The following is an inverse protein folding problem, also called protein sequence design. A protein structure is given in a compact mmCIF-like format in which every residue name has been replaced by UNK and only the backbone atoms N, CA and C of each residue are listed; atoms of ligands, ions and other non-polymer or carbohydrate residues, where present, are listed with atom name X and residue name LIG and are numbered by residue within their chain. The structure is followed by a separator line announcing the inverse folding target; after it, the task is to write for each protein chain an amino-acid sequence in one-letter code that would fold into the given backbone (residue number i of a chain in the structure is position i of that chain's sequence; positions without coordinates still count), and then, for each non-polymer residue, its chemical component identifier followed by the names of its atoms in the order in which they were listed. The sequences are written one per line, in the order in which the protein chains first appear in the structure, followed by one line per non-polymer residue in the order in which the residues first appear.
data_IF_305387048007
#
_entry.id   IF_305387048007
#
_cell.length_a   1.000
_cell.length_b   1.000
_cell.length_c   1.000
_cell.angle_alpha   90.00
_cell.angle_beta   90.00
_cell.angle_gamma   90.00
#
_symmetry.space_group_name_H-M   'P 1'
#
loop_
_entity.id
_entity.type
_entity.pdbx_description
1 polymer ?
#
# COMPACT_ATOMS: atom_id res chain seq x y z
N UNK A 1 2.90 9.87 2.04
CA UNK A 1 1.51 10.02 1.10
C UNK A 1 1.05 11.10 1.46
N UNK A 2 1.23 11.89 2.44
CA UNK A 2 1.25 13.57 2.17
C UNK A 2 1.74 14.43 1.01
N UNK A 3 3.02 13.81 1.30
CA UNK A 3 4.12 14.93 0.03
C UNK A 3 3.49 14.48 -1.43
N UNK A 4 2.84 12.90 -1.35
CA UNK A 4 2.00 12.52 -3.30
C UNK A 4 1.32 13.57 -2.85
N UNK A 5 0.30 13.52 -1.78
CA UNK A 5 -1.50 14.46 -2.26
C UNK A 5 -1.11 15.58 -2.41
N UNK A 6 -0.13 16.44 -1.36
CA UNK A 6 0.23 18.01 -1.86
C UNK A 6 1.00 18.16 -3.14
N UNK A 7 1.76 17.16 -4.14
CA UNK A 7 1.57 17.28 -5.76
C UNK A 7 1.09 16.58 -6.16
N UNK A 8 -0.27 16.44 -6.11
CA UNK A 8 -1.10 15.60 -6.94
C UNK A 8 -2.45 16.70 -7.58
N UNK A 9 -2.41 17.01 -8.81
CA UNK A 9 -3.49 17.32 -9.31
C UNK A 9 -5.13 16.94 -8.61
N UNK A 10 -6.69 17.88 -9.24
CA UNK A 10 -7.75 17.24 -9.00
C UNK A 10 -8.26 16.44 -9.55
N UNK A 11 -7.21 15.94 -10.80
CA UNK A 11 -7.71 14.63 -11.97
C UNK A 11 -6.84 13.49 -10.76
N UNK A 12 -6.14 13.45 -10.24
CA UNK A 12 -5.40 12.24 -9.92
C UNK A 12 -6.25 11.88 -8.20
N UNK A 13 -6.48 10.90 -7.52
CA UNK A 13 -6.62 10.01 -6.88
C UNK A 13 -5.49 9.23 -5.69
N UNK A 14 -5.05 9.97 -4.88
CA UNK A 14 -4.23 8.91 -3.89
C UNK A 14 -4.05 7.99 -3.30
N UNK A 15 -4.40 6.74 -3.12
CA UNK A 15 -4.18 5.57 -1.80
C UNK A 15 -3.68 5.14 -1.36
N UNK A 16 -3.72 5.34 0.09
CA UNK A 16 -2.74 4.70 1.17
C UNK A 16 -3.37 3.58 1.72
N UNK A 17 -2.26 2.41 1.91
CA UNK A 17 -2.67 0.78 2.89
C UNK A 17 -1.84 1.17 3.70
N UNK A 18 -2.29 0.88 4.90
CA UNK A 18 -1.76 0.92 5.84
C UNK A 18 -1.44 -0.51 6.66
N UNK A 19 -0.18 -0.06 7.05
CA UNK A 19 0.29 -1.62 7.43
C UNK A 19 -0.18 -2.09 9.09
N UNK A 20 -0.49 -0.77 9.70
CA UNK A 20 -0.72 -1.06 11.18
C UNK A 20 -2.46 -1.47 10.97
N UNK A 21 -2.54 -2.13 12.50
CA UNK A 21 -3.86 -2.52 12.42
C UNK A 21 -3.72 -1.08 13.74
N UNK A 22 -5.72 -1.03 13.60
CA UNK A 22 -6.04 0.04 14.52
C UNK A 22 -5.75 1.72 14.04
N UNK A 23 -5.23 2.41 12.66
CA UNK A 23 -4.21 2.84 12.37
C UNK A 23 -5.74 4.08 11.62
N UNK A 24 -6.80 4.29 11.90
CA UNK A 24 -7.84 5.57 12.19
C UNK A 24 -6.89 6.97 12.02
N UNK A 25 -6.09 7.15 13.19
CA UNK A 25 -4.99 8.26 13.61
C UNK A 25 -4.61 8.68 12.49
N UNK A 26 -3.93 7.66 11.21
CA UNK A 26 -3.36 8.39 10.35
C UNK A 26 -3.97 9.18 9.44
N UNK A 27 -5.14 9.20 9.49
CA UNK A 27 -5.86 10.23 8.43
C UNK A 27 -5.60 11.59 9.02
N UNK A 28 -5.71 11.90 10.53
CA UNK A 28 -5.55 12.71 10.98
C UNK A 28 -4.46 13.49 11.03
N UNK A 29 -2.93 12.67 11.02
CA UNK A 29 -1.73 12.91 10.93
C UNK A 29 -1.68 13.23 9.25
N UNK A 30 -2.30 12.98 8.46
CA UNK A 30 -2.21 12.82 7.15
C UNK A 30 -2.67 14.58 6.72
N UNK A 31 -4.17 15.17 7.27
CA UNK A 31 -4.46 16.22 7.07
C UNK A 31 -3.60 17.63 7.67
N UNK A 32 -3.44 17.14 8.84
CA UNK A 32 -2.72 17.90 9.68
C UNK A 32 -1.05 18.11 8.91
N UNK A 33 -0.31 17.43 8.15
CA UNK A 33 1.22 17.66 7.15
C UNK A 33 0.32 18.30 6.11
N UNK A 34 -0.74 18.15 5.51
CA UNK A 34 -1.47 19.50 4.36
C UNK A 34 -1.77 20.33 5.07
N UNK A 35 -2.40 20.81 6.07
CA UNK A 35 -3.04 22.36 6.70
C UNK A 35 -1.55 23.36 6.46
N UNK A 36 -0.13 22.49 6.48
CA UNK A 36 1.14 23.15 6.36
C UNK A 36 1.45 23.04 5.28
N UNK A 37 0.76 22.98 4.23
CA UNK A 37 1.15 23.26 2.66
C UNK A 37 0.11 24.15 1.54
N UNK A 38 0.06 25.00 0.77
CA UNK A 38 -1.15 25.34 -0.15
C UNK A 38 -1.24 23.78 -0.86
N UNK A 39 -1.87 22.90 -0.61
CA UNK A 39 -2.33 21.91 -0.69
C UNK A 39 -3.65 21.86 -1.65
N UNK A 40 -4.11 21.63 -2.89
CA UNK A 40 -5.33 21.43 -3.64
C UNK A 40 -5.99 20.33 -3.06
N UNK A 41 -7.40 20.72 -3.34
CA UNK A 41 -8.37 19.59 -3.06
C UNK A 41 -8.09 18.22 -3.62
N UNK A 42 -7.01 17.36 -3.35
CA UNK A 42 -6.88 16.29 -3.75
C UNK A 42 -7.32 15.11 -3.21
N UNK A 43 -8.13 14.17 -3.94
CA UNK A 43 -8.95 12.91 -3.72
C UNK A 43 -7.95 11.90 -3.05
N UNK A 44 -8.03 11.59 -1.88
CA UNK A 44 -7.13 10.48 -1.33
C UNK A 44 -8.26 10.03 0.01
N UNK A 45 -7.70 8.94 0.42
CA UNK A 45 -8.14 7.48 1.16
C UNK A 45 -6.82 7.04 1.40
N UNK A 46 -6.94 5.94 3.11
CA UNK A 46 -5.88 5.39 3.05
C UNK A 46 -7.35 3.89 3.74
N UNK A 47 -6.50 2.84 2.89
CA UNK A 47 -7.11 1.64 3.28
C UNK A 47 -6.32 1.14 4.25
N UNK A 48 -7.39 0.54 5.73
CA UNK A 48 -7.00 0.72 6.77
C UNK A 48 -7.20 -1.37 7.10
N UNK A 49 -7.73 -1.88 5.80
CA UNK A 49 -7.81 -3.30 6.00
C UNK A 49 -6.97 -4.23 5.48
N UNK A 50 -5.93 -4.12 4.56
CA UNK A 50 -5.22 -4.18 4.75
C UNK A 50 -3.93 -4.57 5.23
N UNK A 51 -3.94 -4.80 6.38
CA UNK A 51 -2.85 -4.93 7.64
C UNK A 51 -2.15 -6.33 7.69
N UNK A 52 -3.26 -7.18 7.13
CA UNK A 52 -2.85 -8.86 7.55
C UNK A 52 -2.64 -8.95 9.24
N UNK A 53 -3.22 -8.98 10.07
CA UNK A 53 -3.29 -8.86 11.38
C UNK A 53 -2.60 -7.31 12.05
N UNK A 54 -1.82 -6.84 11.22
CA UNK A 54 -0.43 -5.91 12.15
C UNK A 54 0.64 -5.09 11.09
N UNK A 55 1.38 -4.60 11.92
CA UNK A 55 2.71 -4.25 11.64
C UNK A 55 3.76 -5.72 11.32
N UNK A 56 4.29 -5.86 10.28
CA UNK A 56 5.03 -7.64 10.10
C UNK A 56 4.47 -8.57 10.00
N UNK A 57 3.40 -8.65 10.67
CA UNK A 57 2.35 -9.42 10.58
C UNK A 57 2.11 -10.01 9.04
N UNK A 58 2.38 -11.28 9.17
CA UNK A 58 2.48 -11.89 7.66
C UNK A 58 0.79 -13.26 7.85
N UNK A 59 0.48 -13.53 6.54
CA UNK A 59 -0.95 -15.08 6.62
C UNK A 59 0.09 -15.44 5.68
N UNK A 60 -0.57 -16.70 5.39
CA UNK A 60 -0.51 -17.51 3.93
C UNK A 60 -1.05 -17.23 2.81
N UNK A 61 -1.99 -15.98 2.94
CA UNK A 61 -2.65 -15.38 1.49
C UNK A 61 -1.71 -14.30 1.07
N UNK A 62 -1.21 -13.81 2.08
CA UNK A 62 -0.25 -13.09 1.43
C UNK A 62 1.21 -13.13 1.18
N UNK A 63 1.76 -14.40 1.34
CA UNK A 63 2.90 -14.86 0.89
C UNK A 63 2.31 -15.59 -0.43
N UNK A 64 1.62 -15.95 0.12
CA UNK A 64 0.95 -17.03 -1.42
C UNK A 64 0.85 -15.93 -2.87
N UNK A 65 0.38 -14.54 -2.64
CA UNK A 65 -0.28 -13.75 -3.48
C UNK A 65 1.66 -12.99 -3.93
N UNK A 66 2.21 -12.90 -2.90
CA UNK A 66 3.73 -12.20 -2.94
C UNK A 66 4.30 -13.42 -4.05
N UNK A 67 4.14 -14.49 -3.86
CA UNK A 67 5.18 -15.60 -4.19
C UNK A 67 4.36 -15.71 -6.11
N UNK A 68 3.32 -15.32 -5.95
CA UNK A 68 2.19 -15.58 -7.41
C UNK A 68 2.73 -13.94 -7.91
N UNK A 69 2.53 -13.23 -7.32
CA UNK A 69 3.38 -11.69 -8.21
C UNK A 69 4.51 -11.96 -8.72
N UNK A 70 5.56 -12.55 -7.73
CA UNK A 70 6.97 -12.43 -8.32
C UNK A 70 6.99 -12.96 -9.36
N UNK A 71 7.19 -14.37 -9.27
CA UNK A 71 6.42 -14.77 -10.51
C UNK A 71 6.09 -14.92 -11.91
N UNK A 72 5.01 -13.69 -11.79
CA UNK A 72 4.51 -13.52 -13.08
C UNK A 72 4.80 -11.82 -13.56
N UNK A 73 5.55 -11.47 -12.44
CA UNK A 73 5.82 -10.22 -12.96
C UNK A 73 7.39 -9.66 -13.05
N UNK A 74 7.91 -10.68 -12.22
CA UNK A 74 10.11 -10.52 -12.02
C UNK A 74 10.39 -9.45 -10.98
N UNK A 75 9.15 -8.67 -9.93
CA UNK A 75 9.51 -7.99 -9.54
C UNK A 75 9.36 -8.17 -7.82
N UNK A 76 10.24 -8.38 -7.12
CA UNK A 76 10.12 -8.34 -5.89
C UNK A 76 9.57 -7.71 -4.91
N UNK A 77 8.79 -8.40 -3.91
CA UNK A 77 7.93 -7.62 -2.98
C UNK A 77 8.23 -7.98 -1.36
N UNK A 78 8.06 -7.39 -0.39
CA UNK A 78 8.12 -7.76 1.18
C UNK A 78 7.17 -7.49 1.69
N UNK A 79 6.65 -8.32 3.10
CA UNK A 79 5.30 -8.69 3.08
C UNK A 79 5.15 -7.29 4.53
N UNK A 80 5.65 -6.32 4.67
CA UNK A 80 5.30 -5.94 5.49
C UNK A 80 4.62 -4.58 5.14
N UNK A 81 5.03 -4.17 3.63
CA UNK A 81 4.66 -2.86 3.12
C UNK A 81 4.02 -2.97 1.59
N UNK A 82 5.04 -3.32 0.68
CA UNK A 82 4.46 -3.23 -0.73
C UNK A 82 3.90 -4.52 -0.95
N UNK A 83 3.96 -5.56 -0.56
CA UNK A 83 3.31 -7.08 -0.42
C UNK A 83 1.45 -6.34 -0.39
N UNK A 84 1.44 -5.84 0.82
CA UNK A 84 0.40 -5.65 1.52
C UNK A 84 -0.33 -4.76 0.75
N UNK A 85 0.26 -3.18 0.27
CA UNK A 85 -0.43 -2.52 -1.02
C UNK A 85 -0.78 -2.68 -2.16
N UNK A 86 0.25 -4.07 -2.68
CA UNK A 86 0.06 -4.60 -3.96
C UNK A 86 -1.22 -5.58 -3.98
N UNK A 87 -1.20 -6.54 -2.97
CA UNK A 87 -2.16 -7.41 -2.30
C UNK A 87 -3.81 -6.66 -2.38
N UNK A 88 -3.70 -5.17 -1.71
CA UNK A 88 -4.69 -4.39 -1.22
C UNK A 88 -5.30 -3.67 -3.48
N UNK A 89 -4.29 -3.15 -4.03
CA UNK A 89 -4.82 -3.06 -5.46
C UNK A 89 -5.33 -4.47 -5.75
N UNK A 90 -4.98 -5.45 -5.97
CA UNK A 90 -5.80 -6.40 -6.99
C UNK A 90 -6.85 -6.78 -6.29
N UNK A 91 -7.09 -6.98 -4.60
CA UNK A 91 -8.65 -7.52 -4.56
C UNK A 91 -9.22 -5.80 -4.80
N UNK A 92 -8.57 -4.93 -4.61
CA UNK A 92 -10.08 -4.04 -5.20
C UNK A 92 -10.24 -3.97 -6.83
N UNK A 93 -9.35 -4.20 -7.02
CA UNK A 93 -9.75 -4.53 -9.00
C UNK A 93 -10.42 -5.36 -9.12
N UNK A 94 -10.19 -6.79 -8.28
CA UNK A 94 -11.54 -8.03 -8.22
C UNK A 94 -12.95 -7.54 -7.80
N UNK A 95 -12.44 -6.74 -6.63
CA UNK A 95 -14.27 -5.99 -6.46
C UNK A 95 -14.59 -4.78 -7.14
N UNK A 96 -13.71 -4.51 -8.24
CA UNK A 96 -14.97 -3.25 -8.88
C UNK A 96 -14.78 -2.11 -8.73
N UNK A 97 -13.46 -2.08 -7.85
CA UNK A 97 -13.55 -0.73 -7.23
C UNK A 97 -13.03 0.66 -8.01
N UNK A 98 -12.39 -0.03 -8.78
CA UNK A 98 -11.61 0.69 -10.27
C UNK A 98 -12.46 0.86 -11.32
N UNK A 99 -12.80 2.07 -11.82
CA UNK A 99 -13.31 2.02 -13.64
C UNK A 99 -12.78 1.19 -14.20
N UNK A 100 -13.35 0.38 -15.27
CA UNK A 100 -12.12 -0.03 -16.50
C UNK A 100 -11.69 1.06 -17.54
N UNK A 101 -10.72 0.41 -17.51
CA UNK A 101 -9.54 1.58 -18.49
C UNK A 101 -9.09 2.35 -17.59
N UNK A 102 -9.24 2.14 -16.16
CA UNK A 102 -8.47 3.63 -15.12
C UNK A 102 -7.32 3.34 -14.94
N UNK A 103 -6.15 3.72 -15.00
CA UNK A 103 -4.87 3.46 -15.01
C UNK A 103 -4.22 3.89 -13.51
N UNK A 104 -3.76 2.71 -12.86
CA UNK A 104 -3.52 2.70 -11.52
C UNK A 104 -1.66 3.08 -11.85
N UNK A 105 -1.30 3.38 -10.80
CA UNK A 105 0.41 3.93 -10.81
C UNK A 105 0.84 3.17 -9.33
N UNK A 106 1.23 2.24 -9.17
CA UNK A 106 2.09 1.24 -7.89
C UNK A 106 3.35 2.44 -7.84
N UNK A 107 3.48 2.91 -6.42
CA UNK A 107 4.64 3.27 -5.95
C UNK A 107 5.19 1.92 -5.21
N UNK A 108 6.30 1.25 -5.60
CA UNK A 108 7.30 0.42 -4.95
C UNK A 108 8.34 1.07 -3.90
N UNK A 109 7.94 1.46 -3.17
CA UNK A 109 8.81 1.98 -1.74
C UNK A 109 10.02 1.50 -1.45
N UNK A 110 10.23 0.11 -1.88
CA UNK A 110 11.64 -0.48 -1.37
C UNK A 110 11.00 -1.40 -0.26
N UNK A 111 11.74 -1.37 0.56
CA UNK A 111 11.65 -2.35 1.77
C UNK A 111 12.62 -3.68 2.06
N UNK A 112 12.61 -4.44 0.45
CA UNK A 112 13.48 -5.65 0.72
C UNK A 112 14.18 -5.87 1.75
N UNK A 113 15.26 -5.41 2.21
CA UNK A 113 15.93 -5.57 3.26
C UNK A 113 14.96 -6.44 4.29
N UNK A 114 13.82 -6.13 4.35
CA UNK A 114 12.67 -6.50 5.35
C UNK A 114 12.86 -8.14 5.44
N UNK A 115 12.85 -8.39 3.99
CA UNK A 115 12.61 -9.91 3.44
C UNK A 115 13.92 -10.91 4.47
N UNK A 116 14.58 -10.25 4.98
CA UNK A 116 16.06 -10.90 6.15
C UNK A 116 14.93 -11.67 7.12
N UNK A 117 14.17 -10.97 7.34
CA UNK A 117 13.16 -11.80 8.93
C UNK A 117 12.37 -12.70 8.87
N UNK A 118 12.05 -13.11 7.27
CA UNK A 118 11.22 -13.55 7.00
C UNK A 118 11.34 -14.93 6.10
N UNK A 119 12.84 -14.80 5.44
CA UNK A 119 13.05 -16.28 5.57
C UNK A 119 14.17 -17.06 6.02
N UNK A 120 13.81 -18.34 6.17
CA UNK A 120 14.48 -19.30 6.68
C UNK A 120 15.73 -19.28 7.04
N UNK A 121 16.45 -19.02 7.90
CA UNK A 121 18.07 -19.28 8.19
C UNK A 121 18.10 -20.64 7.55
N UNK A 122 19.20 -20.69 6.29
CA UNK A 122 19.68 -22.17 5.82
C UNK A 122 20.90 -22.02 7.37
N UNK A 123 20.78 -22.64 8.07
CA UNK A 123 21.57 -23.44 9.14
C UNK A 123 22.09 -24.73 8.55
#
# INVERSE_FOLDING_TARGET
MAGLIGAADENRRVLGFSALKGAGFLIDEVENFLKSRDSHDSDWFIHLQYHFGGFAKINPDLLSFIHQFECTHSIKLEPVYTGKMLYGIYDLIRKGYFKPGQKIIALHTGGLQGNRGFIPRAD
#
